data_IF_018387679486
#
_entry.id   IF_018387679486
#
_cell.length_a   1.000
_cell.length_b   1.000
_cell.length_c   1.000
_cell.angle_alpha   90.00
_cell.angle_beta   90.00
_cell.angle_gamma   90.00
#
_symmetry.space_group_name_H-M   'P 1'
#
loop_
_entity.id
_entity.type
_entity.pdbx_description
1 polymer ?
#
# COMPACT_ATOMS: atom_id res chain seq x y z
N UNK A 1 -18.44 24.86 24.87
CA UNK A 1 -17.39 24.72 24.39
C UNK A 1 -16.48 23.52 24.83
N UNK A 2 -15.39 23.18 23.22
CA UNK A 2 -14.70 21.82 24.00
C UNK A 2 -14.81 20.45 24.34
N UNK A 3 -14.98 19.28 23.61
CA UNK A 3 -14.37 18.18 23.99
C UNK A 3 -13.83 17.84 22.36
N UNK A 4 -12.42 18.53 22.33
CA UNK A 4 -11.45 18.00 21.50
C UNK A 4 -11.28 16.88 21.04
N UNK A 5 -12.36 15.75 20.64
CA UNK A 5 -11.46 14.59 20.31
C UNK A 5 -10.68 14.60 19.33
N UNK A 6 -9.83 14.03 20.06
CA UNK A 6 -8.27 13.96 19.53
C UNK A 6 -8.20 12.64 18.34
N UNK A 7 -8.19 12.96 16.84
CA UNK A 7 -8.30 11.92 16.23
C UNK A 7 -7.44 11.59 16.27
N UNK A 8 -7.72 9.88 16.52
CA UNK A 8 -6.38 9.13 16.37
C UNK A 8 -6.04 8.89 15.31
N UNK A 9 -5.55 9.59 14.90
CA UNK A 9 -4.28 9.48 13.28
C UNK A 9 -3.62 7.89 13.32
N UNK A 10 -4.15 7.26 13.46
CA UNK A 10 -3.56 5.61 13.46
C UNK A 10 -2.49 6.09 11.55
N UNK A 11 -1.64 6.15 11.97
CA UNK A 11 -0.78 5.54 11.12
C UNK A 11 -0.60 4.18 10.55
N UNK A 12 -2.13 4.00 9.81
CA UNK A 12 -2.45 2.97 9.30
C UNK A 12 -1.22 2.42 8.26
N UNK A 13 -0.04 2.26 7.96
CA UNK A 13 1.14 1.49 7.59
C UNK A 13 1.00 0.19 6.97
N UNK A 14 0.91 -0.17 5.85
CA UNK A 14 1.13 -1.60 5.33
C UNK A 14 2.35 -1.29 5.05
N UNK A 15 3.28 -2.37 5.41
CA UNK A 15 4.63 -2.72 4.58
C UNK A 15 4.22 -4.36 4.12
N UNK A 16 5.38 -4.61 3.33
CA UNK A 16 5.21 -5.71 2.12
C UNK A 16 6.76 -5.81 1.80
N UNK A 17 6.96 -7.07 1.98
CA UNK A 17 8.21 -7.37 1.56
C UNK A 17 8.07 -8.27 0.65
N UNK A 18 8.78 -8.89 -0.99
CA UNK A 18 8.69 -9.63 -1.71
C UNK A 18 9.84 -10.00 -2.09
N UNK A 19 10.33 -11.09 -1.35
CA UNK A 19 11.64 -12.00 -1.54
C UNK A 19 11.42 -12.39 -3.21
N UNK A 20 12.88 -12.82 -3.68
CA UNK A 20 13.18 -13.47 -4.84
C UNK A 20 12.19 -13.11 -6.13
N UNK A 21 11.79 -11.85 -6.74
CA UNK A 21 11.22 -11.69 -7.50
C UNK A 21 12.45 -11.67 -8.57
N UNK A 22 11.70 -11.89 -9.81
CA UNK A 22 12.38 -12.36 -11.24
C UNK A 22 13.13 -10.64 -12.03
N UNK A 23 14.34 -10.83 -12.78
CA UNK A 23 13.88 -9.47 -12.98
C UNK A 23 12.69 -9.12 -13.93
N UNK A 24 12.07 -8.38 -14.03
CA UNK A 24 10.93 -8.08 -15.02
C UNK A 24 9.97 -6.89 -14.49
N UNK A 25 9.15 -6.82 -15.14
CA UNK A 25 8.04 -5.38 -14.29
C UNK A 25 6.77 -5.99 -13.77
N UNK A 26 6.42 -5.22 -12.88
CA UNK A 26 5.20 -5.83 -11.70
C UNK A 26 4.16 -4.84 -11.94
N UNK A 27 2.75 -5.31 -12.09
CA UNK A 27 2.26 -4.18 -11.20
C UNK A 27 1.00 -4.33 -10.03
N UNK A 28 1.53 -4.08 -8.91
CA UNK A 28 0.76 -4.34 -7.24
C UNK A 28 -0.64 -3.96 -7.17
N UNK A 29 -1.79 -4.67 -7.98
CA UNK A 29 -3.02 -4.06 -7.38
C UNK A 29 -3.39 -3.84 -6.07
N UNK A 30 -3.87 -2.56 -5.59
CA UNK A 30 -4.25 -3.18 -4.17
C UNK A 30 -5.46 -2.95 -4.39
N UNK A 31 -6.25 -3.73 -3.66
CA UNK A 31 -7.84 -4.10 -3.71
C UNK A 31 -8.65 -3.37 -2.43
N UNK A 32 -9.93 -3.07 -2.51
CA UNK A 32 -10.65 -2.60 -1.39
C UNK A 32 -11.75 -3.26 -2.29
N UNK A 33 -12.49 -3.86 -1.64
CA UNK A 33 -14.01 -4.97 -1.43
C UNK A 33 -13.90 -5.34 -3.04
N UNK A 34 -13.01 -6.20 -3.91
CA UNK A 34 -12.53 -6.71 -5.24
C UNK A 34 -12.31 -5.30 -5.77
N UNK A 35 -12.47 -4.03 -5.85
CA UNK A 35 -12.27 -3.13 -6.69
C UNK A 35 -10.98 -2.47 -6.26
N UNK A 36 -9.84 -2.33 -7.76
CA UNK A 36 -8.99 -1.49 -7.10
C UNK A 36 -9.25 -0.52 -7.02
N UNK A 37 -8.10 0.23 -5.95
CA UNK A 37 -8.07 1.76 -5.37
C UNK A 37 -6.66 1.97 -5.40
N UNK A 38 -5.54 1.40 -5.71
CA UNK A 38 -4.13 2.11 -5.86
C UNK A 38 -3.34 0.67 -6.95
N UNK A 39 -2.87 1.54 -7.58
CA UNK A 39 -1.59 0.82 -8.66
C UNK A 39 -0.68 0.70 -8.48
N UNK A 40 0.14 0.60 -7.96
CA UNK A 40 2.11 0.51 -7.98
C UNK A 40 3.29 -0.15 -9.06
N UNK A 41 3.69 0.43 -10.15
CA UNK A 41 4.36 -0.10 -10.37
C UNK A 41 5.73 -0.43 -10.23
N UNK A 42 6.45 -1.77 -10.06
CA UNK A 42 7.34 -1.99 -9.67
C UNK A 42 8.54 -2.40 -10.95
N UNK A 43 9.62 -2.37 -10.94
CA UNK A 43 10.57 -2.25 -11.95
C UNK A 43 11.92 -3.34 -11.81
N UNK A 44 11.51 -4.45 -11.30
CA UNK A 44 13.05 -4.75 -10.69
C UNK A 44 14.37 -5.43 -12.20
N UNK A 45 15.20 -4.78 -12.12
CA UNK A 45 16.11 -4.80 -12.90
C UNK A 45 17.64 -5.10 -12.63
N UNK A 46 17.62 -5.48 -11.25
CA UNK A 46 18.93 -5.83 -10.43
C UNK A 46 18.56 -7.34 -9.91
#
# INVERSE_FOLDING_TARGET
>A
MDKKSKTHLDNNEIYLSIDHLKQGDYKLNILDNNKVVKAVKISKRQ
#
